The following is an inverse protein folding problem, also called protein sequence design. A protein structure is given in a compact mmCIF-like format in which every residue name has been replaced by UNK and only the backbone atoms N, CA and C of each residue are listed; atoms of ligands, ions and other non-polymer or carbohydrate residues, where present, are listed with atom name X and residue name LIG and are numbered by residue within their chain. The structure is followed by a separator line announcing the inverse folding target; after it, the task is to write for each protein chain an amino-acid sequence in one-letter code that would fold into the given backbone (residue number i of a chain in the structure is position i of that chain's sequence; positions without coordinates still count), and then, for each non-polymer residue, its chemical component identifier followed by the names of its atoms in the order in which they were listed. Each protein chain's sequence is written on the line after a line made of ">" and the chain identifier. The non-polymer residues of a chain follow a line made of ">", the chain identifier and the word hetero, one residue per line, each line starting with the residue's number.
data_IF_567877094199
#
_entry.id   IF_567877094199
#
_cell.length_a   1.000
_cell.length_b   1.000
_cell.length_c   1.000
_cell.angle_alpha   90.00
_cell.angle_beta   90.00
_cell.angle_gamma   90.00
#
_symmetry.space_group_name_H-M   'P 1'
#
loop_
_entity.id
_entity.type
_entity.pdbx_description
1 polymer ?
#
# COMPACT_ATOMS: atom_id res chain seq x y z
N UNK A 1 12.03 7.04 -13.71
CA UNK A 1 13.46 7.21 -12.65
C UNK A 1 14.42 7.50 -13.17
N UNK A 2 15.38 7.70 -12.08
CA UNK A 2 16.75 7.99 -12.57
C UNK A 2 17.61 7.14 -11.54
N UNK A 3 18.39 6.29 -11.88
CA UNK A 3 19.58 5.71 -10.90
C UNK A 3 21.10 5.82 -10.60
N UNK A 4 20.71 6.57 -9.37
CA UNK A 4 22.15 7.45 -8.64
C UNK A 4 22.87 6.64 -8.16
N UNK A 5 24.36 6.24 -8.52
CA UNK A 5 25.28 5.27 -7.89
C UNK A 5 25.72 6.37 -6.72
N UNK A 6 25.74 5.83 -5.44
CA UNK A 6 26.44 6.17 -4.40
C UNK A 6 27.81 5.69 -4.36
N UNK A 7 29.10 6.19 -4.35
CA UNK A 7 30.38 5.68 -4.81
C UNK A 7 30.10 4.16 -5.32
N UNK A 8 29.73 4.73 -6.92
CA UNK A 8 30.06 3.53 -7.83
C UNK A 8 29.08 2.43 -7.55
N UNK A 9 28.19 2.17 -6.47
CA UNK A 9 26.56 1.27 -6.17
C UNK A 9 25.50 2.01 -6.28
N UNK A 10 24.63 0.91 -7.13
CA UNK A 10 23.33 1.51 -7.39
C UNK A 10 22.55 0.99 -5.77
N UNK A 11 21.75 2.24 -5.36
CA UNK A 11 21.10 1.51 -3.66
C UNK A 11 19.44 2.38 -3.90
N UNK A 12 19.30 2.76 -4.55
CA UNK A 12 18.45 3.69 -4.42
C UNK A 12 17.86 4.53 -6.05
N UNK A 13 16.67 4.58 -5.47
CA UNK A 13 16.16 5.10 -7.39
C UNK A 13 15.57 6.46 -6.64
N UNK A 14 15.77 7.26 -7.56
CA UNK A 14 14.90 9.07 -7.89
C UNK A 14 13.96 8.63 -8.71
N UNK A 15 12.60 9.54 -8.40
CA UNK A 15 11.73 9.80 -9.16
C UNK A 15 11.80 11.14 -9.58
N UNK A 16 11.47 11.52 -10.97
CA UNK A 16 11.30 13.09 -11.35
C UNK A 16 9.64 13.12 -11.93
N UNK A 17 9.69 14.48 -12.20
CA UNK A 17 8.63 14.44 -13.68
C UNK A 17 8.66 14.63 -14.44
N UNK A 18 10.15 14.82 -14.71
CA UNK A 18 10.12 14.52 -16.50
C UNK A 18 11.78 14.03 -16.75
N UNK A 19 11.69 13.95 -17.75
CA UNK A 19 13.56 13.15 -18.51
C UNK A 19 14.76 13.80 -17.78
N UNK A 20 14.50 15.44 -17.86
CA UNK A 20 15.57 16.51 -17.41
C UNK A 20 15.72 16.52 -16.09
N UNK A 21 15.44 15.42 -14.54
CA UNK A 21 15.27 15.58 -13.57
C UNK A 21 15.32 16.74 -12.75
N UNK A 22 14.25 17.88 -13.34
CA UNK A 22 14.29 19.41 -12.85
C UNK A 22 13.24 19.19 -11.40
N UNK A 23 12.67 18.32 -11.66
CA UNK A 23 11.45 18.02 -10.55
C UNK A 23 11.41 16.94 -9.61
N UNK A 24 12.14 17.18 -8.49
CA UNK A 24 12.07 15.54 -7.52
C UNK A 24 10.55 15.72 -7.03
N UNK A 25 10.47 13.94 -7.38
CA UNK A 25 9.03 13.27 -6.81
C UNK A 25 9.08 12.43 -5.49
N UNK A 26 10.27 11.88 -5.44
CA UNK A 26 10.24 10.81 -4.55
C UNK A 26 11.27 10.27 -4.73
N UNK A 27 12.02 9.42 -3.68
CA UNK A 27 13.08 8.31 -3.65
C UNK A 27 12.73 6.82 -2.80
N UNK A 28 13.13 5.71 -3.28
CA UNK A 28 12.84 4.31 -2.48
C UNK A 28 14.57 3.82 -2.91
N UNK A 29 14.44 3.32 -1.70
CA UNK A 29 15.58 1.94 -1.60
C UNK A 29 15.28 0.75 -1.60
N UNK A 30 16.54 -0.27 -1.85
CA UNK A 30 16.07 -1.23 -1.72
C UNK A 30 15.62 -2.18 -0.51
N UNK A 31 14.62 -3.26 -0.40
CA UNK A 31 14.11 -3.58 0.76
C UNK A 31 13.25 -2.30 1.40
N UNK A 32 13.08 -1.06 0.84
CA UNK A 32 12.43 -0.56 1.44
C UNK A 32 11.14 -0.31 0.27
N UNK A 33 9.75 0.65 0.93
CA UNK A 33 8.48 1.29 0.92
C UNK A 33 9.24 2.71 1.13
N UNK A 34 8.62 3.49 -0.53
CA UNK A 34 9.30 5.07 -0.17
C UNK A 34 7.73 5.99 0.06
N UNK A 35 8.43 7.07 0.80
CA UNK A 35 7.41 7.88 1.17
C UNK A 35 5.82 8.50 0.04
N UNK A 36 5.06 8.68 0.39
CA UNK A 36 4.05 9.36 -0.67
C UNK A 36 4.67 10.11 -2.09
N UNK A 37 4.29 9.69 -2.68
CA UNK A 37 4.50 10.57 -4.37
C UNK A 37 3.43 10.74 -4.90
N UNK A 38 3.52 12.34 -4.89
CA UNK A 38 2.31 13.50 -5.38
C UNK A 38 2.48 13.54 -6.95
N UNK A 39 1.53 13.30 -7.78
CA UNK A 39 1.09 13.19 -8.77
C UNK A 39 -0.17 14.23 -9.49
N UNK A 40 -0.41 13.84 -10.52
CA UNK A 40 -1.68 14.29 -11.53
C UNK A 40 -1.23 12.98 -12.29
N UNK A 41 -2.86 12.31 -12.40
CA UNK A 41 -3.06 11.17 -13.50
C UNK A 41 -4.17 11.76 -14.20
N UNK A 42 -4.46 10.90 -15.23
CA UNK A 42 -5.26 11.64 -16.46
C UNK A 42 -6.72 9.97 -16.02
N UNK A 43 -7.63 10.21 -15.27
CA UNK A 43 -8.81 9.60 -14.65
C UNK A 43 -9.08 8.97 -16.67
N UNK A 44 -10.38 7.79 -16.18
CA UNK A 44 -10.79 7.45 -17.61
C UNK A 44 -11.51 8.05 -18.85
N UNK A 45 -11.58 9.46 -18.42
CA UNK A 45 -12.53 10.62 -19.09
C UNK A 45 -11.61 11.75 -19.70
N UNK A 46 -10.22 11.50 -18.98
CA UNK A 46 -9.21 12.29 -19.41
C UNK A 46 -8.81 13.48 -18.80
N UNK A 47 -9.58 13.61 -17.61
CA UNK A 47 -9.70 14.38 -16.93
C UNK A 47 -8.07 14.42 -15.73
N UNK A 48 -8.05 14.97 -15.27
CA UNK A 48 -6.04 15.27 -14.67
C UNK A 48 -6.52 15.65 -13.40
N UNK A 49 -6.50 14.59 -12.48
CA UNK A 49 -6.59 14.15 -10.90
C UNK A 49 -5.37 14.30 -10.23
N UNK A 50 -5.40 15.07 -8.99
CA UNK A 50 -4.42 14.77 -7.86
C UNK A 50 -4.65 13.24 -7.20
N UNK A 51 -3.44 12.71 -6.78
CA UNK A 51 -3.01 11.61 -6.84
C UNK A 51 -1.75 11.13 -5.99
N UNK A 52 -1.79 10.26 -5.10
CA UNK A 52 -1.05 9.52 -5.04
C UNK A 52 -0.63 8.40 -4.54
N UNK A 53 0.48 7.66 -4.75
CA UNK A 53 0.65 6.39 -4.73
C UNK A 53 2.29 6.28 -3.99
N UNK A 54 2.64 5.07 -3.49
CA UNK A 54 3.85 4.48 -2.93
C UNK A 54 4.59 3.48 -4.22
N UNK A 55 6.15 3.73 -3.95
CA UNK A 55 6.96 2.53 -4.44
C UNK A 55 7.39 1.39 -3.39
N UNK A 56 7.45 0.83 -4.38
CA UNK A 56 8.42 -0.49 -3.59
C UNK A 56 9.47 -1.30 -4.17
N UNK A 57 10.81 -1.20 -3.79
CA UNK A 57 11.99 -1.83 -4.67
C UNK A 57 12.15 -2.48 -3.71
N UNK A 58 12.50 -3.73 -4.85
CA UNK A 58 12.23 -5.55 -4.24
C UNK A 58 14.04 -5.36 -4.55
N UNK A 59 14.80 -5.40 -5.86
CA UNK A 59 15.73 -5.48 -6.61
C UNK A 59 16.34 -4.28 -6.90
N UNK A 60 17.66 -3.87 -6.96
CA UNK A 60 18.44 -3.22 -7.98
C UNK A 60 19.92 -3.70 -7.76
N UNK A 61 20.37 -3.95 -9.01
CA UNK A 61 21.68 -5.09 -9.01
C UNK A 61 22.76 -3.53 -8.66
N UNK A 62 23.74 -4.08 -7.98
CA UNK A 62 24.84 -2.70 -7.44
C UNK A 62 25.54 -2.33 -8.69
N UNK A 63 25.35 -2.85 -10.06
CA UNK A 63 25.72 -2.10 -11.38
C UNK A 63 24.81 -1.57 -12.30
N UNK A 64 23.45 -1.52 -11.36
CA UNK A 64 22.48 -1.32 -12.12
C UNK A 64 21.67 -1.81 -13.57
N UNK A 65 22.37 -3.28 -13.60
CA UNK A 65 21.55 -3.91 -14.54
C UNK A 65 20.54 -4.85 -14.29
N UNK A 66 19.64 -4.83 -13.10
CA UNK A 66 18.62 -5.37 -12.95
C UNK A 66 18.28 -4.40 -11.83
N UNK A 67 16.11 -4.02 -12.03
CA UNK A 67 15.63 -3.16 -11.59
C UNK A 67 14.50 -4.20 -11.51
N UNK A 68 13.90 -3.94 -10.01
CA UNK A 68 12.43 -4.68 -9.77
C UNK A 68 11.89 -3.47 -8.46
N UNK A 69 11.02 -2.79 -9.66
CA UNK A 69 9.71 -1.50 -8.83
C UNK A 69 8.49 -2.04 -8.76
N UNK A 70 7.88 -2.04 -7.49
CA UNK A 70 6.43 -2.26 -7.60
C UNK A 70 6.17 -0.48 -7.34
N UNK A 71 5.00 -0.46 -7.83
CA UNK A 71 4.22 0.72 -8.06
C UNK A 71 2.45 0.63 -7.74
N UNK A 72 2.32 1.41 -6.31
CA UNK A 72 1.08 0.56 -6.08
C UNK A 72 -0.07 1.40 -6.78
N UNK A 73 -1.33 0.82 -6.71
CA UNK A 73 -2.41 1.74 -6.95
C UNK A 73 -2.30 3.07 -6.74
N UNK A 74 -2.62 4.01 -7.42
CA UNK A 74 -2.83 5.39 -7.37
C UNK A 74 -4.16 5.88 -6.63
N UNK A 75 -3.48 6.05 -5.05
CA UNK A 75 -5.27 6.98 -4.49
C UNK A 75 -5.17 8.10 -4.98
N UNK A 76 -6.49 8.17 -5.18
CA UNK A 76 -7.26 10.07 -5.83
C UNK A 76 -7.18 10.94 -4.11
N UNK A 77 -6.66 11.86 -4.55
CA UNK A 77 -6.98 12.58 -3.51
C UNK A 77 -8.01 13.98 -3.17
N UNK A 78 -9.08 13.38 -3.99
CA UNK A 78 -10.24 13.74 -4.12
C UNK A 78 -11.29 12.74 -4.16
N UNK A 79 -12.14 12.54 -2.93
CA UNK A 79 -13.21 11.40 -2.95
C UNK A 79 -13.66 11.60 -3.50
N UNK A 80 -14.82 10.29 -4.27
CA UNK A 80 -15.70 10.70 -4.52
C UNK A 80 -16.78 10.68 -3.33
N UNK A 81 -17.79 11.39 -3.62
CA UNK A 81 -18.88 11.25 -2.90
C UNK A 81 -20.17 10.76 -2.99
N UNK A 82 -19.83 9.44 -4.35
CA UNK A 82 -20.55 8.31 -4.47
C UNK A 82 -20.05 7.68 -3.38
N UNK A 83 -18.95 7.00 -2.93
CA UNK A 83 -18.83 5.73 -2.41
C UNK A 83 -18.97 6.32 -0.59
N UNK A 84 -19.08 7.42 -0.11
CA UNK A 84 -19.55 7.45 1.18
C UNK A 84 -20.64 8.57 1.42
N UNK A 85 -21.54 7.59 2.62
CA UNK A 85 -22.96 8.20 3.34
C UNK A 85 -22.76 8.97 4.91
N UNK A 86 -22.42 9.89 5.22
CA UNK A 86 -22.34 11.07 4.29
C UNK A 86 -21.72 11.04 3.26
N UNK A 87 -21.72 12.19 2.73
CA UNK A 87 -21.04 12.13 1.52
C UNK A 87 -19.44 12.98 1.90
N UNK A 88 -19.63 13.69 2.92
CA UNK A 88 -18.43 14.40 3.30
C UNK A 88 -16.97 13.38 3.89
N UNK A 89 -18.06 12.46 4.40
CA UNK A 89 -16.95 11.58 5.25
C UNK A 89 -15.85 10.62 4.69
N UNK A 90 -16.00 10.72 3.16
CA UNK A 90 -14.82 10.32 2.32
C UNK A 90 -13.52 11.17 2.42
N UNK A 91 -14.05 12.71 2.18
CA UNK A 91 -13.11 13.09 2.15
C UNK A 91 -12.15 13.90 3.54
N UNK A 92 -13.04 13.98 4.37
CA UNK A 92 -12.27 14.14 5.68
C UNK A 92 -11.55 12.70 6.41
N UNK A 93 -11.95 12.09 5.87
CA UNK A 93 -10.87 10.53 6.38
C UNK A 93 -9.77 10.84 5.30
N UNK A 94 -9.50 11.41 4.54
CA UNK A 94 -8.41 11.67 3.31
C UNK A 94 -7.44 12.50 3.85
N UNK A 95 -7.99 13.63 4.52
CA UNK A 95 -7.57 15.13 4.77
C UNK A 95 -6.63 14.43 6.01
N UNK A 96 -7.34 13.30 7.27
CA UNK A 96 -7.06 12.95 8.40
C UNK A 96 -6.32 12.05 8.57
N UNK A 97 -6.05 11.12 7.65
CA UNK A 97 -6.07 9.74 7.76
C UNK A 97 -4.79 9.66 6.51
N UNK A 98 -4.88 10.60 5.70
CA UNK A 98 -4.02 10.63 4.59
C UNK A 98 -4.29 9.77 3.23
N UNK A 99 -3.62 9.45 2.41
CA UNK A 99 -3.91 8.81 0.77
C UNK A 99 -3.69 7.37 1.59
N UNK A 100 -4.67 6.62 1.02
CA UNK A 100 -4.78 5.23 1.52
C UNK A 100 -4.01 3.75 0.49
N UNK A 101 -3.14 3.28 0.50
CA UNK A 101 -2.57 2.12 -0.49
C UNK A 101 -3.87 0.81 -0.54
N UNK A 102 -4.31 0.67 -1.94
CA UNK A 102 -5.36 -0.53 -1.64
C UNK A 102 -4.30 -1.64 -2.11
N UNK A 103 -4.91 -2.35 -1.38
CA UNK A 103 -4.74 -3.52 -0.96
C UNK A 103 -4.10 -4.69 -2.23
N UNK A 104 -3.35 -5.38 -2.67
CA UNK A 104 -3.37 -5.85 -3.65
C UNK A 104 -3.75 -7.93 -3.52
N UNK A 105 -4.28 -7.57 -4.10
CA UNK A 105 -4.70 -9.68 -4.65
C UNK A 105 -3.38 -10.27 -5.25
N UNK A 106 -2.88 -9.60 -5.48
CA UNK A 106 -1.71 -10.14 -6.25
C UNK A 106 -1.42 -11.67 -5.88
N UNK A 107 -1.29 -12.31 -7.18
CA UNK A 107 -1.24 -13.75 -6.91
C UNK A 107 0.08 -14.04 -6.53
N UNK A 108 0.38 -15.73 -6.45
CA UNK A 108 1.19 -16.58 -5.60
C UNK A 108 2.65 -15.70 -6.15
N UNK A 109 2.51 -15.42 -7.09
CA UNK A 109 4.26 -14.64 -7.44
C UNK A 109 4.29 -13.82 -6.68
N UNK A 110 3.20 -12.94 -6.41
CA UNK A 110 3.96 -11.82 -5.59
C UNK A 110 3.04 -11.80 -4.51
N UNK A 111 2.96 -12.68 -3.60
CA UNK A 111 2.19 -12.92 -1.99
C UNK A 111 3.01 -12.03 -1.49
N UNK A 112 3.93 -11.79 -1.45
CA UNK A 112 4.84 -10.87 -0.26
C UNK A 112 4.01 -9.62 -0.67
N UNK A 113 3.85 -8.92 -1.72
CA UNK A 113 3.55 -7.57 -1.60
C UNK A 113 2.14 -7.75 -1.68
N UNK A 114 1.20 -8.61 -1.56
CA UNK A 114 0.00 -8.96 -1.52
C UNK A 114 0.10 -8.43 0.48
N UNK A 115 0.75 -9.08 1.08
CA UNK A 115 0.92 -9.20 2.47
C UNK A 115 1.40 -7.80 2.82
N UNK A 116 2.38 -7.16 2.05
CA UNK A 116 2.80 -5.57 2.35
C UNK A 116 1.64 -4.41 2.47
N UNK A 117 0.91 -4.58 1.03
CA UNK A 117 -0.03 -3.80 0.84
C UNK A 117 -1.39 -3.87 1.60
N UNK A 118 -1.44 -5.09 2.13
CA UNK A 118 -2.82 -5.34 3.73
C UNK A 118 -2.22 -5.01 4.41
N UNK A 119 -1.23 -4.34 4.82
CA UNK A 119 -0.57 -4.20 6.13
C UNK A 119 -0.70 -2.79 6.77
N UNK A 120 -0.15 -1.77 5.15
CA UNK A 120 -0.40 -0.33 4.65
C UNK A 120 -1.99 -0.26 4.92
N UNK A 121 -2.32 -1.24 4.14
CA UNK A 121 -4.11 -1.15 4.24
C UNK A 121 -4.81 -1.04 5.23
N UNK A 122 -4.58 -1.61 6.38
CA UNK A 122 -5.27 -1.81 7.70
C UNK A 122 -4.68 -1.20 8.50
N UNK A 123 -2.95 -0.75 8.57
CA UNK A 123 -3.26 0.63 9.02
C UNK A 123 -3.86 1.93 9.45
N UNK A 124 -4.04 2.68 7.83
CA UNK A 124 -4.64 2.94 7.50
C UNK A 124 -6.24 2.87 8.01
N UNK A 125 -6.76 1.88 8.00
CA UNK A 125 -8.00 1.54 8.13
C UNK A 125 -8.33 1.34 10.05
N UNK A 126 -7.13 1.32 11.07
CA UNK A 126 -7.03 1.46 12.18
C UNK A 126 -7.20 2.83 12.58
N UNK A 127 -6.67 3.86 11.38
CA UNK A 127 -6.56 5.27 12.05
C UNK A 127 -7.68 5.92 12.00
N UNK A 128 -8.53 5.51 10.81
CA UNK A 128 -10.08 5.93 9.82
C UNK A 128 -10.87 5.21 10.87
N UNK A 129 -11.02 4.22 11.51
CA UNK A 129 -11.52 3.93 12.71
C UNK A 129 -11.83 4.50 13.98
N UNK A 130 -10.19 4.97 14.53
CA UNK A 130 -10.45 5.61 15.67
C UNK A 130 -10.67 7.03 15.25
N UNK A 131 -10.81 7.89 14.08
CA UNK A 131 -11.07 8.99 13.93
C UNK A 131 -12.61 9.04 13.48
N UNK A 132 -13.50 7.97 13.25
CA UNK A 132 -14.34 8.04 12.81
C UNK A 132 -15.13 7.64 14.33
N UNK A 133 -14.69 6.96 15.14
CA UNK A 133 -15.61 6.57 16.81
C UNK A 133 -14.70 8.13 17.62
N UNK A 134 -14.19 8.62 17.25
CA UNK A 134 -13.54 9.76 18.26
C UNK A 134 -14.99 10.96 18.11
N UNK A 135 -14.79 10.98 16.58
CA UNK A 135 -15.30 12.52 15.72
C UNK A 135 -16.90 12.31 15.15
N UNK A 136 -17.66 11.03 15.40
CA UNK A 136 -18.91 11.32 14.86
C UNK A 136 -19.48 10.59 15.82
N UNK A 137 -20.71 10.87 15.60
CA UNK A 137 -21.73 10.61 16.89
C UNK A 137 -22.47 8.90 16.30
N UNK A 138 -22.29 7.79 17.38
CA UNK A 138 -22.75 6.51 16.57
C UNK A 138 -23.68 5.81 18.11
N UNK A 139 -24.55 4.72 17.45
CA UNK A 139 -25.06 4.17 18.75
C UNK A 139 -24.36 2.47 18.47
N UNK A 140 -24.10 2.39 16.68
CA UNK A 140 -23.50 0.72 16.80
C UNK A 140 -22.41 1.04 15.91
N UNK A 141 -21.19 0.64 16.06
CA UNK A 141 -20.22 0.87 14.61
C UNK A 141 -19.69 -0.85 14.41
N UNK A 142 -20.05 -0.67 12.99
CA UNK A 142 -19.48 -2.01 12.49
C UNK A 142 -18.79 -1.90 11.41
N UNK A 143 -17.54 -2.71 11.01
CA UNK A 143 -16.59 -2.46 10.50
C UNK A 143 -16.52 -4.23 9.80
N UNK A 144 -16.04 -3.91 8.02
CA UNK A 144 -15.09 -5.53 7.42
C UNK A 144 -14.08 -4.78 7.31
N UNK A 145 -12.96 -5.78 8.25
CA UNK A 145 -11.18 -5.88 7.49
C UNK A 145 -11.15 -7.54 7.02
N UNK A 146 -11.22 -7.20 5.62
CA UNK A 146 -11.30 -8.41 4.61
C UNK A 146 -10.08 -9.45 4.84
N UNK A 147 -8.70 -8.65 5.53
CA UNK A 147 -7.33 -8.91 5.16
C UNK A 147 -7.18 -10.41 4.99
N UNK A 148 -7.65 -11.22 6.48
CA UNK A 148 -6.98 -12.65 6.44
C UNK A 148 -8.37 -13.29 5.54
N UNK A 149 -9.59 -13.28 5.45
CA UNK A 149 -10.15 -13.84 4.24
C UNK A 149 -9.91 -14.11 3.09
N UNK A 150 -9.69 -12.99 2.85
CA UNK A 150 -8.43 -12.88 1.16
C UNK A 150 -6.94 -13.87 1.19
N UNK A 151 -6.19 -13.99 2.20
CA UNK A 151 -4.83 -14.38 2.95
C UNK A 151 -5.80 -15.89 2.76
N UNK A 152 -6.40 -15.76 3.27
CA UNK A 152 -6.98 -17.93 3.56
C UNK A 152 -7.60 -18.38 2.13
N UNK A 153 -8.49 -17.43 1.52
CA UNK A 153 -8.17 -17.70 -0.04
C UNK A 153 -7.13 -17.82 -1.08
N UNK A 154 -6.15 -16.82 -1.25
CA UNK A 154 -5.31 -18.02 -1.57
C UNK A 154 -4.07 -18.15 -1.74
N UNK A 155 -4.02 -18.68 0.40
CA UNK A 155 -2.67 -19.30 0.52
C UNK A 155 -3.48 -20.29 1.22
N UNK A 156 -4.18 -20.44 1.62
CA UNK A 156 -4.73 -22.08 2.61
C UNK A 156 -4.03 -23.75 2.17
N UNK A 157 -4.54 -23.48 0.95
CA UNK A 157 -3.51 -24.76 0.42
C UNK A 157 -2.08 -25.08 0.14
N UNK A 158 -1.32 -23.95 0.80
CA UNK A 158 -0.11 -23.86 0.44
C UNK A 158 0.44 -23.92 1.67
N UNK A 159 -0.29 -23.50 3.15
CA UNK A 159 0.41 -23.67 4.63
C UNK A 159 0.13 -24.84 5.49
N UNK A 160 -0.67 -25.54 4.39
CA UNK A 160 -0.34 -27.10 4.81
C UNK A 160 1.13 -27.96 5.48
N UNK A 161 1.67 -28.80 6.26
CA UNK A 161 3.22 -29.48 6.64
C UNK A 161 3.30 -30.17 5.05
N UNK A 162 2.32 -30.62 4.44
CA UNK A 162 2.77 -31.54 3.08
C UNK A 162 3.12 -30.64 1.69
N UNK A 163 2.83 -28.95 1.71
CA UNK A 163 2.63 -28.19 0.48
C UNK A 163 4.38 -28.07 0.46
N UNK A 164 4.83 -28.24 -0.97
CA UNK A 164 6.28 -27.91 -0.63
C UNK A 164 6.21 -26.60 -0.79
N UNK A 165 5.31 -25.52 -0.60
CA UNK A 165 5.10 -23.98 -0.77
C UNK A 165 5.16 -23.94 0.88
N UNK A 166 4.85 -24.73 1.60
CA UNK A 166 5.15 -24.57 3.50
C UNK A 166 5.74 -23.10 3.97
N UNK A 167 7.33 -23.39 3.76
CA UNK A 167 8.10 -22.65 4.39
C UNK A 167 8.13 -20.84 3.54
N UNK A 168 7.47 -20.52 2.36
CA UNK A 168 7.28 -19.83 1.91
C UNK A 168 6.17 -18.97 2.15
N UNK A 169 4.74 -19.48 2.41
CA UNK A 169 3.29 -19.23 2.71
C UNK A 169 3.07 -19.30 4.31
N UNK A 170 3.43 -20.00 4.84
CA UNK A 170 3.31 -20.17 6.16
C UNK A 170 3.56 -18.74 7.31
N UNK A 171 4.75 -18.31 6.55
CA UNK A 171 5.10 -17.01 7.63
C UNK A 171 4.39 -15.79 6.54
N UNK A 172 3.89 -15.92 5.59
CA UNK A 172 3.84 -14.79 5.23
C UNK A 172 1.74 -14.61 5.59
N UNK A 173 1.17 -15.92 5.60
CA UNK A 173 -0.01 -15.77 6.37
C UNK A 173 0.17 -15.37 7.98
N UNK A 174 0.86 -15.87 8.99
CA UNK A 174 1.33 -15.29 10.35
C UNK A 174 1.12 -13.84 10.24
N UNK A 175 1.83 -13.17 9.46
CA UNK A 175 1.48 -11.83 9.07
C UNK A 175 0.29 -11.18 9.01
N UNK A 176 -0.66 -11.59 8.03
CA UNK A 176 -1.52 -11.20 8.39
C UNK A 176 -2.16 -11.37 9.24
N UNK A 177 -2.87 -12.12 10.43
CA UNK A 177 -2.91 -12.16 11.39
C UNK A 177 -2.27 -11.40 12.10
N UNK A 178 -0.85 -11.49 12.84
CA UNK A 178 0.01 -10.65 13.57
C UNK A 178 -0.18 -8.80 12.93
N UNK A 179 -0.91 -8.59 11.65
CA UNK A 179 -1.07 -7.04 11.21
C UNK A 179 -2.83 -7.18 11.72
N UNK A 180 -3.66 -8.13 11.63
CA UNK A 180 -5.09 -7.88 12.27
C UNK A 180 -5.08 -7.44 13.71
N UNK A 181 -3.93 -8.28 14.76
CA UNK A 181 -3.50 -8.31 15.80
C UNK A 181 -3.43 -6.57 16.45
N UNK A 182 -2.30 -6.08 15.25
CA UNK A 182 -1.69 -4.51 15.51
C UNK A 182 -2.81 -3.48 15.54
N UNK A 183 -4.19 -4.04 14.33
CA UNK A 183 -5.31 -3.16 14.49
C UNK A 183 -6.07 -3.17 15.72
N UNK A 184 -6.35 -4.60 16.29
CA UNK A 184 -7.11 -4.59 17.56
C UNK A 184 -6.43 -3.68 18.42
N UNK A 185 -5.02 -4.09 18.52
CA UNK A 185 -4.57 -3.33 19.45
C UNK A 185 -4.38 -1.61 19.33
N UNK A 186 -4.46 -1.64 18.38
CA UNK A 186 -5.02 0.87 17.88
C UNK A 186 -6.35 0.65 18.52
N UNK A 187 -7.23 0.19 18.58
CA UNK A 187 -8.53 0.34 18.46
C UNK A 187 -8.93 0.02 19.84
N UNK A 188 -7.89 -0.58 20.85
CA UNK A 188 -8.62 -0.82 22.35
C UNK A 188 -7.79 0.62 23.07
#
# INVERSE_FOLDING_TARGET
>A
GLLVPENGVYRTVKLYAAKKADKFMGEVQVGQWSDWVYDNMLDDKGVKRPVAYKLRLFELAEDGSKLELYVSSACRLEADPNYTNPREIGQELLDHCGPIVNASNAGRPYAEIGQETWALNLDWCADAINYLLDNKPWDLFYCHLHAIDVANHNMLSDVVPESPRYERFYPLLVKYYENIDQVLGKLM
#
